data_IF_094395496295
#
_entry.id   IF_094395496295
#
_cell.length_a   1.000
_cell.length_b   1.000
_cell.length_c   1.000
_cell.angle_alpha   90.00
_cell.angle_beta   90.00
_cell.angle_gamma   90.00
#
_symmetry.space_group_name_H-M   'P 1'
#
loop_
_entity.id
_entity.type
_entity.pdbx_description
1 polymer ?
#
# COMPACT_ATOMS: atom_id res chain seq x y z
N UNK A 1 -1.79 16.16 -18.72
CA UNK A 1 -1.87 16.78 -17.45
C UNK A 1 -3.12 17.10 -16.80
N UNK A 2 -3.61 16.25 -15.96
CA UNK A 2 -4.98 17.21 -15.45
C UNK A 2 -4.38 18.32 -14.27
N UNK A 3 -5.29 19.58 -14.76
CA UNK A 3 -4.94 20.76 -13.58
C UNK A 3 -5.41 20.36 -12.16
N UNK A 4 -4.70 21.11 -10.99
CA UNK A 4 -5.33 21.03 -9.91
C UNK A 4 -6.68 22.15 -9.67
N UNK A 5 -7.06 21.86 -9.26
CA UNK A 5 -8.44 23.51 -8.97
C UNK A 5 -8.50 23.19 -7.14
N UNK A 6 -8.99 24.42 -7.08
CA UNK A 6 -9.45 24.61 -5.37
C UNK A 6 -11.04 25.62 -5.80
N UNK A 7 -11.23 26.22 -4.84
CA UNK A 7 -12.31 26.76 -4.33
C UNK A 7 -12.56 28.08 -3.96
N UNK A 8 -13.00 29.06 -4.00
CA UNK A 8 -13.38 30.17 -3.58
C UNK A 8 -14.61 30.77 -4.36
N UNK A 9 -15.13 31.88 -2.72
CA UNK A 9 -16.52 32.30 -2.99
C UNK A 9 -16.40 33.07 -4.20
N UNK A 10 -17.59 32.96 -4.83
CA UNK A 10 -17.91 33.76 -6.28
C UNK A 10 -17.45 35.30 -6.00
N UNK A 11 -18.19 35.82 -4.48
CA UNK A 11 -18.14 37.41 -4.25
C UNK A 11 -16.54 37.88 -4.79
N UNK A 12 -15.32 36.79 -4.31
CA UNK A 12 -14.26 36.69 -4.82
C UNK A 12 -13.68 37.05 -6.49
N UNK A 13 -14.23 36.30 -7.16
CA UNK A 13 -13.79 36.06 -8.62
C UNK A 13 -13.04 37.18 -9.13
N UNK A 14 -13.52 38.55 -9.10
CA UNK A 14 -12.72 39.36 -10.22
C UNK A 14 -11.51 39.77 -9.23
N UNK A 15 -11.53 39.97 -8.59
CA UNK A 15 -10.29 40.20 -7.34
C UNK A 15 -8.90 38.79 -7.95
N UNK A 16 -9.82 38.22 -7.33
CA UNK A 16 -8.82 36.64 -7.79
C UNK A 16 -8.31 36.85 -8.93
N UNK A 17 -9.02 36.94 -10.01
CA UNK A 17 -8.94 36.93 -11.84
C UNK A 17 -7.83 38.55 -11.84
N UNK A 18 -7.55 39.49 -10.83
CA UNK A 18 -6.97 40.42 -11.39
C UNK A 18 -5.49 40.30 -10.89
N UNK A 19 -5.43 39.18 -9.73
CA UNK A 19 -4.44 38.99 -8.97
C UNK A 19 -3.44 37.92 -9.65
N UNK A 20 -4.41 37.01 -10.46
CA UNK A 20 -3.48 36.07 -11.49
C UNK A 20 -2.85 36.79 -12.51
N UNK A 21 -3.70 37.54 -13.25
CA UNK A 21 -3.63 38.64 -14.27
C UNK A 21 -2.27 39.35 -13.96
N UNK A 22 -2.01 39.96 -12.42
CA UNK A 22 -0.69 40.78 -12.30
C UNK A 22 0.38 39.86 -12.17
N UNK A 23 0.26 38.27 -11.81
CA UNK A 23 1.36 38.19 -11.46
C UNK A 23 2.08 37.18 -12.72
N UNK A 24 1.10 37.21 -13.25
CA UNK A 24 1.39 35.92 -14.72
C UNK A 24 1.00 34.68 -14.95
N UNK A 25 0.38 34.27 -13.25
CA UNK A 25 0.21 33.04 -12.86
C UNK A 25 -0.59 32.20 -13.91
N UNK A 26 -0.59 30.68 -14.70
CA UNK A 26 -1.42 29.99 -14.69
C UNK A 26 -2.18 29.59 -14.03
N UNK A 27 -3.51 30.64 -13.69
CA UNK A 27 -4.50 30.51 -13.01
C UNK A 27 -5.64 30.40 -13.44
N UNK A 28 -6.97 29.55 -14.15
CA UNK A 28 -7.83 29.60 -15.05
C UNK A 28 -9.16 29.86 -13.78
N UNK A 29 -9.71 30.87 -13.79
CA UNK A 29 -11.18 30.86 -12.73
C UNK A 29 -12.18 31.32 -13.62
N UNK A 30 -12.95 30.45 -12.99
CA UNK A 30 -14.70 30.50 -13.35
C UNK A 30 -15.29 30.24 -12.51
N UNK A 31 -16.59 30.85 -12.59
CA UNK A 31 -18.02 30.39 -11.82
C UNK A 31 -18.52 29.11 -12.17
N UNK A 32 -19.05 28.51 -11.11
CA UNK A 32 -18.80 26.94 -10.92
C UNK A 32 -20.78 27.01 -10.56
N UNK A 33 -21.72 25.88 -10.56
CA UNK A 33 -22.86 25.93 -10.34
C UNK A 33 -23.23 25.03 -9.34
N UNK A 34 -21.53 25.27 -8.09
CA UNK A 34 -21.95 24.63 -6.84
C UNK A 34 -21.81 25.85 -5.57
N UNK A 35 -21.88 24.93 -4.43
CA UNK A 35 -21.80 26.16 -3.49
C UNK A 35 -21.39 25.39 -2.09
N UNK A 36 -20.70 26.12 -1.05
CA UNK A 36 -20.01 25.75 -0.06
C UNK A 36 -21.37 25.38 0.69
N UNK A 37 -21.05 24.70 2.01
CA UNK A 37 -21.89 24.29 3.26
C UNK A 37 -23.06 25.35 3.51
N UNK A 38 -22.29 26.58 3.58
CA UNK A 38 -22.45 27.73 4.05
C UNK A 38 -23.64 28.73 2.85
N UNK A 39 -24.18 27.72 2.08
CA UNK A 39 -24.79 28.05 0.62
C UNK A 39 -24.22 29.61 -0.20
N UNK A 40 -22.86 29.81 -0.05
CA UNK A 40 -22.44 30.71 -0.53
C UNK A 40 -22.06 30.26 -2.42
N UNK A 41 -22.24 30.76 -3.33
CA UNK A 41 -21.72 30.21 -4.82
C UNK A 41 -20.33 30.26 -4.45
N UNK A 42 -19.82 29.47 -5.50
CA UNK A 42 -18.28 28.72 -5.83
C UNK A 42 -17.50 29.35 -7.40
N UNK A 43 -16.53 29.81 -6.71
CA UNK A 43 -15.78 29.57 -8.15
C UNK A 43 -14.72 29.08 -8.12
N UNK A 44 -14.25 28.05 -9.39
CA UNK A 44 -13.53 27.19 -9.80
C UNK A 44 -12.11 27.69 -9.91
N UNK A 45 -10.72 27.64 -8.89
CA UNK A 45 -9.65 28.16 -9.53
C UNK A 45 -8.95 26.46 -10.25
N UNK A 46 -8.09 26.71 -11.34
CA UNK A 46 -7.73 25.64 -12.28
C UNK A 46 -6.16 26.08 -12.34
N UNK A 47 -5.11 25.16 -12.33
CA UNK A 47 -3.77 25.89 -12.32
C UNK A 47 -2.72 24.20 -12.62
N UNK A 48 -1.75 24.11 -12.53
CA UNK A 48 -0.55 23.27 -12.63
C UNK A 48 -0.65 23.17 -11.31
N UNK A 49 -0.42 21.64 -10.72
CA UNK A 49 0.15 21.11 -9.00
C UNK A 49 0.64 22.26 -8.40
N UNK A 50 1.92 22.38 -9.32
CA UNK A 50 2.76 23.04 -8.23
C UNK A 50 2.25 25.09 -7.90
N UNK A 51 1.61 25.22 -8.39
CA UNK A 51 0.73 26.56 -7.98
C UNK A 51 -0.06 26.46 -7.08
N UNK A 52 -0.64 25.13 -6.76
CA UNK A 52 -1.44 25.23 -5.97
C UNK A 52 -1.64 25.72 -3.86
N UNK A 53 -0.86 25.42 -3.62
CA UNK A 53 -0.31 25.90 -2.02
C UNK A 53 -0.37 27.57 -2.63
N UNK A 54 0.75 27.81 -3.33
CA UNK A 54 1.25 29.38 -3.59
C UNK A 54 -0.06 29.89 -3.49
N UNK A 55 -0.91 29.31 -4.05
CA UNK A 55 -2.20 30.29 -4.64
C UNK A 55 -2.98 30.53 -3.46
N UNK A 56 -3.33 28.81 -3.09
CA UNK A 56 -3.69 29.28 -1.62
C UNK A 56 -3.08 29.80 -0.70
N UNK A 57 -2.47 30.60 -0.14
CA UNK A 57 -1.13 31.20 0.59
C UNK A 57 -1.37 32.66 0.05
N UNK A 58 -1.38 32.86 -1.50
CA UNK A 58 -1.59 34.50 -1.86
C UNK A 58 -3.04 34.87 -1.75
N UNK A 59 -4.26 34.11 -1.77
CA UNK A 59 -5.51 34.15 -1.09
C UNK A 59 -5.80 34.51 -0.21
N UNK A 60 -5.26 33.58 0.78
CA UNK A 60 -4.88 33.62 1.94
C UNK A 60 -4.59 35.64 2.71
N UNK A 61 -3.62 35.42 2.17
CA UNK A 61 -3.17 37.56 2.45
C UNK A 61 -3.71 37.87 1.90
N UNK A 62 -4.78 37.77 0.70
CA UNK A 62 -5.98 38.80 0.50
C UNK A 62 -7.36 38.50 1.32
N UNK A 63 -7.23 37.79 2.38
CA UNK A 63 -8.25 37.11 2.84
C UNK A 63 -9.58 36.67 2.32
N UNK A 64 -9.32 35.73 1.54
CA UNK A 64 -9.66 34.60 0.59
C UNK A 64 -9.31 33.29 1.10
N UNK A 65 -10.30 32.64 1.03
CA UNK A 65 -10.35 31.34 1.71
C UNK A 65 -10.81 30.19 0.55
N UNK A 66 -9.08 29.62 0.03
CA UNK A 66 -9.43 28.66 -0.78
C UNK A 66 -9.67 27.55 -0.23
N UNK A 67 -10.78 26.23 -0.91
CA UNK A 67 -11.35 24.77 -0.32
C UNK A 67 -10.85 23.98 -1.01
N UNK A 68 -10.74 22.93 -0.63
CA UNK A 68 -10.33 22.03 -1.32
C UNK A 68 -9.06 21.89 -2.45
N UNK A 69 -7.93 22.40 -1.75
CA UNK A 69 -6.59 22.64 -2.15
C UNK A 69 -5.74 21.40 -2.35
N UNK A 70 -6.45 20.25 -1.59
CA UNK A 70 -5.78 18.69 -1.14
C UNK A 70 -6.07 18.14 -2.10
N UNK A 71 -6.93 18.18 -2.95
CA UNK A 71 -7.60 17.52 -3.61
C UNK A 71 -6.80 16.70 -4.89
N UNK A 72 -5.99 15.33 -4.84
CA UNK A 72 -5.10 14.89 -6.02
C UNK A 72 -5.80 14.70 -7.39
N UNK A 73 -5.18 15.30 -8.66
CA UNK A 73 -5.58 15.63 -9.55
C UNK A 73 -6.26 14.11 -10.28
N UNK A 74 -5.54 12.74 -9.87
CA UNK A 74 -6.19 12.17 -10.18
C UNK A 74 -7.35 11.52 -9.57
N UNK A 75 -8.06 11.63 -8.23
CA UNK A 75 -9.30 11.36 -7.32
C UNK A 75 -9.87 12.53 -8.10
N UNK A 76 -9.59 13.60 -8.32
CA UNK A 76 -10.68 14.82 -8.58
C UNK A 76 -11.23 14.31 -10.60
N UNK A 77 -10.42 13.69 -11.36
CA UNK A 77 -10.69 12.93 -12.46
C UNK A 77 -10.98 12.06 -12.46
N UNK A 78 -11.38 11.30 -11.53
CA UNK A 78 -11.70 9.43 -11.35
C UNK A 78 -13.57 10.71 -10.83
N UNK A 79 -13.41 11.33 -9.91
CA UNK A 79 -14.79 11.68 -9.16
C UNK A 79 -15.59 12.59 -10.37
N UNK A 80 -15.30 13.73 -11.30
CA UNK A 80 -15.82 14.74 -12.06
C UNK A 80 -16.52 13.46 -13.52
N UNK A 81 -15.68 12.84 -13.48
CA UNK A 81 -16.46 11.31 -14.89
C UNK A 81 -17.22 10.44 -13.85
N UNK A 82 -17.47 10.22 -12.70
CA UNK A 82 -18.16 9.27 -11.68
C UNK A 82 -17.28 8.09 -11.75
N UNK A 83 -16.42 7.81 -11.92
CA UNK A 83 -15.75 6.46 -11.64
C UNK A 83 -15.36 6.20 -10.41
N UNK A 84 -16.06 5.32 -9.72
CA UNK A 84 -16.30 4.46 -8.17
C UNK A 84 -15.20 3.49 -8.04
N UNK A 85 -14.92 2.95 -9.45
CA UNK A 85 -13.82 1.83 -9.59
C UNK A 85 -14.08 1.14 -10.24
N UNK A 86 -14.55 -0.05 -11.06
CA UNK A 86 -14.27 -0.25 -12.59
C UNK A 86 -14.33 1.04 -13.62
N UNK A 87 -14.07 0.89 -14.92
CA UNK A 87 -13.92 1.12 -15.59
C UNK A 87 -13.41 0.64 -17.40
N UNK A 88 -14.32 1.22 -18.05
CA UNK A 88 -13.71 0.77 -19.67
C UNK A 88 -12.27 1.60 -19.53
N UNK A 89 -11.38 0.75 -20.29
CA UNK A 89 -9.96 1.27 -20.97
C UNK A 89 -10.16 1.50 -22.72
N UNK A 90 -10.20 2.68 -23.37
CA UNK A 90 -10.00 2.01 -24.72
C UNK A 90 -8.51 3.23 -24.97
N UNK A 91 -7.84 2.34 -25.94
CA UNK A 91 -6.19 2.66 -26.42
C UNK A 91 -5.99 1.89 -27.18
N UNK A 92 -4.41 2.32 -27.56
CA UNK A 92 -3.68 1.27 -28.36
C UNK A 92 -2.91 0.39 -27.50
N UNK A 93 -3.17 -1.56 -27.79
CA UNK A 93 -2.29 -2.08 -27.16
C UNK A 93 -1.12 -2.14 -27.62
N UNK A 94 -0.20 -1.92 -26.82
CA UNK A 94 1.17 -2.27 -26.89
C UNK A 94 1.43 -3.55 -26.03
N UNK A 95 2.12 -5.37 -27.09
CA UNK A 95 2.61 -5.56 -25.89
C UNK A 95 3.98 -5.61 -25.79
N UNK A 96 4.51 -5.60 -24.47
CA UNK A 96 5.72 -5.11 -23.98
C UNK A 96 6.92 -6.03 -24.60
N UNK A 97 8.17 -5.98 -25.35
CA UNK A 97 8.89 -6.65 -25.77
C UNK A 97 9.98 -7.16 -24.57
N UNK A 98 9.48 -6.64 -23.47
CA UNK A 98 10.30 -7.41 -22.21
C UNK A 98 10.27 -8.56 -21.74
N UNK A 99 9.09 -9.32 -22.08
CA UNK A 99 8.34 -10.44 -21.98
C UNK A 99 7.71 -10.66 -20.40
N UNK A 100 7.13 -9.65 -19.97
CA UNK A 100 6.63 -9.10 -19.12
C UNK A 100 4.97 -9.49 -18.95
N UNK A 101 4.32 -10.06 -18.10
CA UNK A 101 3.08 -10.18 -17.96
C UNK A 101 1.86 -9.36 -17.81
N UNK A 102 2.36 -7.40 -18.48
CA UNK A 102 1.41 -6.91 -18.24
C UNK A 102 1.51 -6.22 -19.47
N UNK A 103 0.09 -5.78 -19.84
CA UNK A 103 0.13 -4.90 -21.32
C UNK A 103 0.16 -3.54 -21.05
N UNK A 104 0.55 -2.63 -22.06
CA UNK A 104 0.07 -1.34 -21.74
C UNK A 104 -0.78 -0.54 -22.87
N UNK A 105 -1.56 0.27 -22.70
CA UNK A 105 -2.25 1.09 -23.06
C UNK A 105 -1.71 2.54 -23.23
N UNK A 106 -1.43 2.66 -24.99
CA UNK A 106 -0.99 4.09 -24.99
C UNK A 106 -2.43 4.60 -25.99
N UNK A 107 -2.51 6.26 -25.44
CA UNK A 107 -3.59 7.05 -26.04
C UNK A 107 -4.67 6.51 -24.97
N UNK A 108 -4.80 5.91 -23.79
CA UNK A 108 -5.90 5.20 -23.62
C UNK A 108 -6.55 6.50 -22.95
N UNK A 109 -7.90 6.38 -23.03
CA UNK A 109 -9.46 7.16 -22.70
C UNK A 109 -9.95 6.02 -21.73
N UNK A 110 -10.47 6.93 -20.55
CA UNK A 110 -11.03 6.29 -19.52
C UNK A 110 -12.54 6.25 -19.31
N UNK A 111 -13.47 5.37 -19.57
CA UNK A 111 -14.55 5.84 -19.64
C UNK A 111 -15.42 4.90 -17.93
N UNK A 112 -16.55 5.89 -17.28
CA UNK A 112 -17.08 5.16 -16.04
C UNK A 112 -18.32 3.91 -17.23
N UNK A 113 -18.10 3.03 -16.70
CA UNK A 113 -19.24 1.86 -16.68
C UNK A 113 -20.55 1.72 -15.43
N UNK A 114 -21.21 1.89 -16.01
CA UNK A 114 -22.68 1.61 -15.32
C UNK A 114 -22.06 0.61 -14.25
N UNK A 115 -22.56 1.01 -13.29
CA UNK A 115 -22.43 0.56 -11.83
C UNK A 115 -22.52 -0.61 -11.62
N UNK A 116 -21.13 -2.00 -11.59
CA UNK A 116 -21.15 -2.94 -11.96
C UNK A 116 -21.52 -3.60 -10.42
N UNK A 117 -22.44 -4.24 -10.45
CA UNK A 117 -22.88 -5.05 -9.09
C UNK A 117 -21.75 -6.11 -8.38
N UNK A 118 -21.00 -6.59 -9.34
CA UNK A 118 -19.96 -8.03 -9.35
C UNK A 118 -18.93 -6.58 -9.46
N UNK A 119 -18.00 -6.84 -8.47
CA UNK A 119 -16.52 -6.72 -8.00
C UNK A 119 -15.50 -7.73 -8.66
N UNK A 120 -14.98 -7.25 -9.87
CA UNK A 120 -14.08 -8.86 -9.87
C UNK A 120 -13.57 -9.41 -8.73
N UNK A 121 -13.40 -10.93 -8.54
CA UNK A 121 -12.77 -11.97 -7.33
C UNK A 121 -11.27 -10.98 -7.39
N UNK A 122 -10.89 -10.43 -6.51
CA UNK A 122 -9.80 -10.22 -5.97
C UNK A 122 -8.85 -11.57 -5.13
N UNK A 123 -7.47 -11.43 -5.74
CA UNK A 123 -6.57 -12.71 -5.63
C UNK A 123 -6.24 -11.85 -3.84
N UNK A 124 -6.35 -12.71 -2.90
CA UNK A 124 -5.81 -12.46 -1.89
C UNK A 124 -4.40 -13.12 -1.39
N UNK A 125 -3.73 -12.63 -1.02
CA UNK A 125 -2.16 -13.41 0.15
C UNK A 125 -2.41 -12.89 1.25
N UNK A 126 -2.14 -13.64 2.19
CA UNK A 126 -1.79 -13.19 3.39
C UNK A 126 -0.29 -13.90 3.58
N UNK A 127 0.39 -12.80 4.10
CA UNK A 127 1.98 -12.89 4.28
C UNK A 127 2.54 -13.15 5.55
N UNK A 128 3.37 -13.48 6.64
CA UNK A 128 4.02 -13.19 7.53
C UNK A 128 5.48 -13.80 7.35
N UNK A 129 6.05 -13.13 8.49
CA UNK A 129 7.84 -13.97 8.58
C UNK A 129 7.80 -14.56 9.96
N UNK A 130 8.78 -15.25 10.70
CA UNK A 130 9.32 -15.75 11.51
C UNK A 130 10.85 -15.17 11.40
N UNK A 131 11.65 -14.45 12.32
CA UNK A 131 12.79 -14.09 12.32
C UNK A 131 13.75 -14.09 13.89
N UNK A 132 15.04 -14.38 13.88
CA UNK A 132 14.94 -14.34 15.15
C UNK A 132 15.12 -12.78 16.08
N UNK A 133 15.24 -12.99 16.52
CA UNK A 133 15.02 -11.90 18.17
C UNK A 133 16.09 -10.67 17.55
N UNK A 134 15.82 -9.45 17.60
CA UNK A 134 17.65 -8.98 17.23
C UNK A 134 18.22 -8.90 18.53
N UNK A 135 19.38 -9.06 18.53
CA UNK A 135 20.35 -9.44 19.48
C UNK A 135 21.45 -8.07 18.96
N UNK A 136 21.77 -7.38 19.90
CA UNK A 136 23.47 -6.45 19.60
C UNK A 136 24.67 -7.63 19.21
N UNK A 137 25.12 -6.90 17.79
CA UNK A 137 26.38 -7.80 17.46
C UNK A 137 25.98 -9.09 16.58
N UNK A 138 24.74 -9.57 16.55
CA UNK A 138 24.21 -10.76 15.94
C UNK A 138 23.52 -10.11 14.53
N UNK A 139 23.74 -10.76 13.30
CA UNK A 139 22.91 -10.64 12.35
C UNK A 139 21.54 -11.07 12.54
N UNK A 140 20.03 -10.33 12.12
CA UNK A 140 19.35 -11.11 11.96
C UNK A 140 18.76 -12.29 11.29
N UNK A 141 18.09 -13.09 11.58
CA UNK A 141 17.87 -14.26 10.55
C UNK A 141 16.47 -14.37 10.39
N UNK A 142 16.22 -14.92 8.66
CA UNK A 142 15.12 -15.41 8.77
C UNK A 142 14.65 -16.86 8.84
N UNK A 143 13.91 -17.47 9.70
CA UNK A 143 13.80 -18.50 9.68
C UNK A 143 12.65 -18.80 8.86
N UNK A 144 11.44 -18.48 8.38
CA UNK A 144 10.48 -18.83 7.91
C UNK A 144 9.60 -17.67 6.97
N UNK A 145 9.23 -18.16 6.05
CA UNK A 145 7.46 -16.89 5.06
C UNK A 145 6.36 -18.12 4.62
N UNK A 146 5.62 -17.63 5.93
CA UNK A 146 4.26 -18.13 5.68
C UNK A 146 3.52 -17.21 4.90
N UNK A 147 2.12 -17.74 3.96
CA UNK A 147 1.21 -17.73 2.79
C UNK A 147 0.57 -18.55 2.99
N UNK A 148 -0.89 -17.27 3.18
CA UNK A 148 -2.29 -18.28 3.01
C UNK A 148 -3.11 -17.31 2.09
N UNK A 149 -3.82 -18.06 1.77
CA UNK A 149 -4.89 -17.95 0.52
C UNK A 149 -5.85 -18.59 0.21
N UNK A 150 -7.11 -18.50 0.19
CA UNK A 150 -8.23 -19.48 -0.25
C UNK A 150 -7.81 -20.77 -1.27
N UNK A 151 -7.00 -20.55 -1.66
CA UNK A 151 -6.22 -21.96 -2.65
C UNK A 151 -4.64 -22.48 -2.52
N UNK A 152 -4.28 -21.63 -1.42
CA UNK A 152 -3.00 -21.63 -1.29
C UNK A 152 -2.47 -21.64 0.31
N UNK A 153 -2.17 -23.02 0.80
CA UNK A 153 -1.26 -22.36 2.23
C UNK A 153 0.39 -23.20 1.81
N UNK A 154 1.05 -22.42 2.75
CA UNK A 154 2.34 -23.02 2.40
C UNK A 154 3.19 -21.91 3.39
N UNK A 155 4.42 -22.50 3.75
CA UNK A 155 5.23 -21.82 4.60
C UNK A 155 6.72 -22.85 3.96
N UNK A 156 7.51 -21.73 3.63
CA UNK A 156 9.24 -21.84 3.42
C UNK A 156 9.68 -21.33 4.02
N UNK A 157 10.55 -22.45 4.45
CA UNK A 157 11.43 -22.30 5.85
C UNK A 157 12.86 -22.71 5.72
N UNK A 158 13.90 -22.35 6.77
CA UNK A 158 15.11 -22.82 6.59
C UNK A 158 15.01 -24.44 7.02
N UNK A 159 16.23 -24.98 6.30
CA UNK A 159 15.91 -26.36 6.96
C UNK A 159 16.32 -27.44 5.91
N UNK A 160 16.58 -29.23 5.92
CA UNK A 160 17.02 -29.91 5.89
C UNK A 160 15.81 -30.51 4.27
N UNK A 161 16.50 -29.89 2.86
CA UNK A 161 14.91 -30.06 1.73
C UNK A 161 14.80 -31.77 1.82
N UNK A 162 14.99 -32.74 2.03
CA UNK A 162 14.37 -34.09 2.08
C UNK A 162 12.99 -34.27 2.86
N UNK A 163 12.52 -32.93 3.95
CA UNK A 163 11.46 -33.07 4.87
C UNK A 163 10.54 -32.30 4.65
N UNK A 164 10.91 -31.70 3.26
CA UNK A 164 9.87 -30.82 2.24
C UNK A 164 8.65 -31.77 1.88
N UNK A 165 7.24 -31.38 2.18
CA UNK A 165 5.80 -31.18 1.59
C UNK A 165 5.81 -30.75 0.90
N UNK A 166 4.56 -30.61 -0.03
CA UNK A 166 3.69 -29.45 -1.05
C UNK A 166 3.27 -28.18 0.10
N UNK A 167 3.31 -28.20 1.27
CA UNK A 167 2.57 -27.19 2.48
C UNK A 167 3.90 -26.34 3.56
N UNK A 168 4.85 -27.45 3.45
CA UNK A 168 5.85 -26.76 3.95
C UNK A 168 7.50 -27.54 2.93
N UNK A 169 7.84 -26.26 2.79
CA UNK A 169 9.02 -26.32 2.27
C UNK A 169 10.70 -25.81 2.54
N UNK A 170 11.79 -26.58 2.64
CA UNK A 170 12.63 -26.66 3.24
C UNK A 170 13.94 -25.83 2.56
N UNK A 171 14.48 -25.28 2.57
CA UNK A 171 16.16 -24.61 2.10
C UNK A 171 16.64 -24.83 2.91
N UNK A 172 17.87 -25.00 2.46
CA UNK A 172 18.99 -24.88 2.74
C UNK A 172 19.42 -23.68 3.07
N UNK A 173 19.71 -22.55 2.36
CA UNK A 173 19.87 -20.76 3.29
C UNK A 173 18.39 -19.93 2.82
N UNK A 174 19.23 -18.87 3.22
CA UNK A 174 18.35 -17.96 3.40
C UNK A 174 18.36 -17.08 2.06
N UNK A 175 19.15 -16.90 1.13
CA UNK A 175 18.94 -16.64 -0.62
C UNK A 175 18.21 -17.86 -0.78
N UNK A 176 17.92 -18.91 -0.97
CA UNK A 176 17.22 -19.92 -1.48
C UNK A 176 16.03 -19.71 -1.17
N UNK A 177 15.57 -19.44 0.41
CA UNK A 177 14.43 -19.04 0.59
C UNK A 177 13.72 -18.15 0.26
N UNK A 178 14.10 -17.05 -0.02
CA UNK A 178 13.88 -15.40 -0.31
C UNK A 178 13.86 -15.50 -2.03
N UNK A 179 14.83 -16.18 -2.73
CA UNK A 179 13.99 -16.54 -4.25
C UNK A 179 12.84 -17.23 -4.17
N UNK A 180 12.58 -18.31 -3.38
CA UNK A 180 11.51 -19.23 -3.72
C UNK A 180 10.27 -18.54 -2.86
N UNK A 181 9.99 -17.33 -2.02
CA UNK A 181 9.36 -16.35 -1.52
C UNK A 181 8.83 -15.26 -2.13
N UNK A 182 9.68 -15.12 -3.36
CA UNK A 182 9.55 -14.09 -4.41
C UNK A 182 9.07 -14.31 -5.51
N UNK A 183 9.39 -15.74 -5.96
CA UNK A 183 9.13 -16.47 -6.57
C UNK A 183 7.25 -17.02 -6.69
N UNK A 184 7.16 -16.77 -5.39
CA UNK A 184 5.69 -17.15 -4.96
C UNK A 184 4.80 -16.39 -5.05
N UNK A 185 5.39 -15.30 -5.02
CA UNK A 185 4.59 -14.17 -4.94
C UNK A 185 3.97 -13.65 -6.65
N UNK A 186 5.01 -13.78 -7.22
CA UNK A 186 4.92 -13.48 -8.53
C UNK A 186 4.00 -14.55 -9.53
N UNK A 187 4.42 -16.05 -9.18
CA UNK A 187 3.81 -17.14 -9.75
C UNK A 187 2.17 -17.34 -8.73
N UNK A 188 1.48 -16.90 -8.07
CA UNK A 188 0.37 -16.51 -7.43
C UNK A 188 -0.03 -15.62 -7.80
N UNK A 189 0.76 -13.95 -8.48
CA UNK A 189 0.14 -12.91 -8.67
C UNK A 189 -1.67 -12.34 -8.26
N UNK A 190 -1.09 -11.89 -6.48
CA UNK A 190 -1.89 -11.55 -5.56
C UNK A 190 -2.73 -10.33 -6.33
N UNK A 191 -3.87 -9.82 -6.06
CA UNK A 191 -4.12 -8.31 -6.35
C UNK A 191 -4.05 -8.03 -5.00
N UNK A 192 -3.98 -8.43 -3.98
CA UNK A 192 -3.83 -7.60 -2.51
C UNK A 192 -3.03 -8.77 -2.36
N UNK A 193 -2.01 -8.17 -1.05
CA UNK A 193 -1.46 -8.71 -0.02
C UNK A 193 -1.67 -8.37 1.31
N UNK A 194 -2.02 -9.11 2.45
CA UNK A 194 -2.57 -8.52 3.23
C UNK A 194 -1.52 -8.71 4.84
N UNK A 195 -1.36 -8.56 5.33
CA UNK A 195 -0.59 -9.04 6.80
C UNK A 195 -0.81 -8.04 8.22
N UNK A 196 0.22 -8.51 9.46
CA UNK A 196 -0.11 -7.35 10.37
C UNK A 196 1.57 -6.94 10.70
N UNK A 197 0.93 -5.40 10.87
CA UNK A 197 2.50 -4.89 10.71
C UNK A 197 3.21 -5.49 9.84
N UNK A 198 2.70 -6.03 8.71
CA UNK A 198 3.24 -5.96 7.12
C UNK A 198 4.23 -4.87 6.73
N UNK A 199 4.09 -3.98 6.44
CA UNK A 199 4.79 -2.84 5.77
C UNK A 199 6.05 -2.53 6.73
N UNK A 200 5.66 -2.39 8.26
CA UNK A 200 6.75 -2.11 9.17
C UNK A 200 7.99 -2.87 9.26
N UNK A 201 7.20 -4.19 9.25
CA UNK A 201 8.31 -5.62 9.96
C UNK A 201 8.54 -6.28 8.87
N UNK A 202 7.35 -6.83 8.17
CA UNK A 202 7.62 -8.19 6.86
C UNK A 202 8.61 -7.48 6.04
N UNK A 203 7.91 -6.87 5.16
CA UNK A 203 8.08 -6.34 3.81
C UNK A 203 9.38 -5.11 4.65
N UNK A 204 9.77 -4.70 5.64
CA UNK A 204 10.83 -4.26 5.64
C UNK A 204 11.84 -4.84 6.13
N UNK A 205 12.19 -6.28 6.53
CA UNK A 205 12.72 -7.41 6.79
C UNK A 205 13.59 -7.83 5.73
N UNK A 206 12.75 -8.74 4.71
CA UNK A 206 12.71 -9.02 3.75
C UNK A 206 13.33 -8.12 2.71
N UNK A 207 13.29 -7.13 2.53
CA UNK A 207 14.01 -6.10 1.59
C UNK A 207 15.60 -6.13 1.99
N UNK A 208 15.94 -5.55 3.74
CA UNK A 208 17.00 -5.98 4.04
C UNK A 208 17.45 -7.32 3.99
N UNK A 209 16.95 -8.19 4.03
CA UNK A 209 17.72 -9.07 3.60
C UNK A 209 18.07 -9.47 1.60
N UNK A 210 17.28 -9.31 1.20
CA UNK A 210 17.20 -8.85 -0.15
C UNK A 210 18.70 -8.19 -0.56
N UNK A 211 18.39 -7.32 -0.04
CA UNK A 211 19.75 -6.37 0.23
C UNK A 211 21.13 -7.00 0.50
N UNK A 212 21.08 -7.85 1.52
CA UNK A 212 22.23 -8.11 2.22
C UNK A 212 22.92 -9.59 1.44
N UNK A 213 22.01 -9.94 0.50
CA UNK A 213 21.49 -11.36 -0.72
C UNK A 213 22.10 -10.37 -2.21
N UNK A 214 22.04 -8.83 -1.91
CA UNK A 214 22.37 -8.47 -2.91
C UNK A 214 21.06 -9.83 -4.44
N UNK A 215 20.13 -9.54 -3.56
CA UNK A 215 18.85 -10.21 -4.43
C UNK A 215 17.93 -8.79 -4.91
N UNK A 216 17.68 -8.52 -6.03
CA UNK A 216 16.58 -7.66 -6.28
C UNK A 216 15.09 -8.23 -5.86
N UNK A 217 14.56 -7.05 -5.12
CA UNK A 217 13.19 -7.20 -4.91
C UNK A 217 12.06 -7.14 -5.41
N UNK A 218 11.77 -7.91 -6.73
CA UNK A 218 10.99 -7.61 -8.26
C UNK A 218 9.47 -8.04 -7.60
N UNK A 219 9.05 -7.39 -7.21
CA UNK A 219 7.74 -8.06 -7.09
C UNK A 219 6.70 -7.07 -7.62
N UNK A 220 6.75 -5.67 -8.25
CA UNK A 220 6.00 -4.78 -8.74
C UNK A 220 5.42 -6.64 -10.31
N UNK A 221 4.05 -6.00 -10.86
CA UNK A 221 3.67 -7.03 -12.02
C UNK A 221 4.05 -6.45 -13.33
N UNK A 222 4.79 -5.29 -13.56
CA UNK A 222 5.61 -4.62 -14.33
C UNK A 222 7.05 -5.40 -14.29
N UNK A 223 7.70 -5.80 -13.10
CA UNK A 223 9.25 -6.45 -13.31
C UNK A 223 9.87 -5.54 -12.17
N UNK A 224 9.23 -4.28 -11.70
CA UNK A 224 9.78 -3.56 -10.71
C UNK A 224 9.92 -3.91 -9.56
N UNK A 225 10.89 -3.15 -8.86
CA UNK A 225 11.04 -3.42 -7.28
C UNK A 225 10.01 -2.62 -6.56
N UNK A 226 9.73 -2.90 -5.72
CA UNK A 226 8.90 -2.11 -4.30
C UNK A 226 9.67 -1.15 -4.24
N UNK A 227 8.48 -0.01 -4.03
CA UNK A 227 9.00 1.37 -3.45
C UNK A 227 8.59 1.62 -2.06
N UNK A 228 9.95 2.70 -1.79
CA UNK A 228 8.96 2.79 -0.20
C UNK A 228 9.61 4.35 -0.42
N UNK A 229 8.29 4.89 0.44
CA UNK A 229 8.51 6.78 1.27
C UNK A 229 7.98 6.50 2.54
N UNK A 230 8.70 7.17 3.00
CA UNK A 230 8.73 7.58 4.51
C UNK A 230 7.91 8.73 3.98
N UNK A 231 6.50 9.52 5.11
CA UNK A 231 6.00 10.43 5.27
C UNK A 231 5.93 11.67 5.74
N UNK A 232 6.29 12.45 5.01
CA UNK A 232 6.78 13.84 5.15
C UNK A 232 6.54 14.76 6.45
N UNK A 233 5.30 14.28 7.00
CA UNK A 233 4.44 15.12 8.37
C UNK A 233 4.43 13.86 9.50
N UNK A 234 5.06 12.54 8.79
CA UNK A 234 5.03 11.94 9.85
C UNK A 234 6.10 10.52 9.84
N UNK A 235 7.90 10.60 10.84
CA UNK A 235 8.46 10.03 10.42
C UNK A 235 8.20 7.98 10.13
N UNK A 236 7.07 8.18 11.33
CA UNK A 236 6.99 6.52 11.87
C UNK A 236 5.58 6.10 10.40
N UNK A 237 5.48 6.68 9.81
CA UNK A 237 4.22 6.51 8.40
C UNK A 237 5.25 6.56 7.09
N UNK A 238 5.10 4.66 6.74
CA UNK A 238 5.60 4.17 5.84
C UNK A 238 4.67 4.02 4.69
N UNK A 239 5.12 4.42 3.55
CA UNK A 239 4.04 3.94 2.48
C UNK A 239 4.67 3.28 1.48
N UNK A 240 4.37 1.81 0.94
CA UNK A 240 4.84 0.87 0.69
C UNK A 240 4.27 0.94 -0.41
N UNK A 241 4.60 1.13 -2.09
CA UNK A 241 3.74 0.47 -3.30
C UNK A 241 4.33 -0.05 -3.56
N UNK A 242 3.94 -1.31 -4.55
CA UNK A 242 4.15 -2.33 -5.25
C UNK A 242 3.38 -2.14 -6.89
N UNK A 243 4.32 -2.00 -8.08
CA UNK A 243 3.19 -1.87 -9.19
C UNK A 243 2.12 -3.10 -9.16
N UNK A 244 1.21 -2.54 -9.61
CA UNK A 244 -0.61 -3.73 -9.93
C UNK A 244 -0.54 -4.03 -8.79
N UNK A 245 -0.08 -4.36 -7.23
CA UNK A 245 -0.47 -4.59 -6.31
C UNK A 245 -1.22 -3.76 -5.09
N UNK A 246 -1.82 -3.97 -4.58
CA UNK A 246 -1.86 -2.95 -3.20
C UNK A 246 -1.77 -4.07 -1.68
N UNK A 247 -0.81 -3.65 -1.07
CA UNK A 247 -0.75 -3.90 0.61
C UNK A 247 -1.48 -3.08 1.42
N UNK A 248 -2.04 -3.84 2.04
CA UNK A 248 -3.04 -3.81 3.38
C UNK A 248 -2.55 -3.81 4.87
N UNK A 249 -2.10 -3.69 5.48
CA UNK A 249 -1.67 -3.39 6.79
C UNK A 249 -2.88 -3.20 7.95
N UNK A 250 -3.01 -4.35 8.70
CA UNK A 250 -3.95 -4.81 9.70
C UNK A 250 -4.16 -3.68 10.70
N UNK A 251 -3.34 -3.23 11.15
CA UNK A 251 -3.07 -2.51 11.93
C UNK A 251 -3.17 -0.78 11.46
N UNK A 252 -2.83 -0.57 10.39
CA UNK A 252 -3.13 1.32 9.10
C UNK A 252 -4.77 1.01 9.56
N UNK A 253 -5.42 -0.48 8.92
CA UNK A 253 -6.59 -0.70 8.39
C UNK A 253 -7.58 -0.22 9.77
N UNK A 254 -7.47 -0.49 10.96
CA UNK A 254 -8.05 -0.39 12.19
C UNK A 254 -7.77 0.89 12.13
N UNK A 255 -6.49 1.28 12.58
CA UNK A 255 -6.71 2.56 12.97
C UNK A 255 -7.56 3.85 12.10
N UNK A 256 -7.32 3.47 11.03
CA UNK A 256 -7.90 4.18 9.71
C UNK A 256 -9.65 3.61 9.87
N UNK A 257 -9.83 3.12 10.12
CA UNK A 257 -11.45 2.85 10.81
C UNK A 257 -11.87 3.42 12.20
N UNK A 258 -10.77 3.82 12.73
CA UNK A 258 -11.39 4.69 14.23
C UNK A 258 -10.87 4.08 15.37
N UNK A 259 -10.70 2.24 15.24
CA UNK A 259 -10.66 1.57 16.34
C UNK A 259 -9.26 1.87 17.11
N UNK A 260 -9.62 1.72 18.35
CA UNK A 260 -8.83 2.50 19.43
C UNK A 260 -8.34 1.06 19.97
N UNK A 261 -7.55 0.41 20.55
CA UNK A 261 -7.13 -0.71 21.44
C UNK A 261 -5.92 0.30 22.55
N UNK A 262 -5.77 -0.86 23.50
CA UNK A 262 -5.01 -0.46 24.40
C UNK A 262 -3.59 -0.50 24.02
N UNK A 263 -3.51 -1.61 23.23
CA UNK A 263 -1.87 -1.87 22.29
C UNK A 263 -2.90 -2.74 20.99
N UNK A 264 -1.94 -2.28 19.78
CA UNK A 264 -2.21 -3.03 18.40
C UNK A 264 -1.19 -4.28 18.33
N UNK A 265 -0.59 -4.86 19.40
CA UNK A 265 -0.33 -6.49 18.95
C UNK A 265 -1.70 -7.59 18.82
N UNK A 266 -0.94 -8.11 17.86
CA UNK A 266 -2.22 -9.26 16.96
C UNK A 266 -3.09 -10.08 18.10
N UNK A 267 -2.05 -10.25 19.08
CA UNK A 267 -2.78 -11.70 20.55
C UNK A 267 -3.79 -10.53 21.11
N UNK A 268 -3.71 -9.38 21.30
CA UNK A 268 -4.32 -8.63 21.85
C UNK A 268 -5.41 -8.60 21.12
N UNK A 269 -5.36 -7.97 19.95
CA UNK A 269 -6.42 -7.82 19.14
C UNK A 269 -7.65 -8.90 18.59
N UNK A 270 -7.01 -9.73 18.24
CA UNK A 270 -7.71 -10.92 18.20
C UNK A 270 -7.95 -11.53 19.39
N UNK A 271 -7.82 -11.86 20.69
CA UNK A 271 -8.62 -11.64 21.57
C UNK A 271 -9.99 -10.76 21.74
N UNK A 272 -10.02 -9.03 21.83
CA UNK A 272 -10.67 -8.81 21.93
C UNK A 272 -11.72 -8.79 21.12
N UNK A 273 -11.54 -8.97 19.52
CA UNK A 273 -12.39 -8.98 18.13
C UNK A 273 -12.81 -10.11 18.01
N UNK A 274 -12.39 -11.66 18.26
CA UNK A 274 -12.24 -12.69 17.95
C UNK A 274 -12.45 -13.77 19.31
N UNK A 275 -12.06 -13.21 19.89
CA UNK A 275 -11.75 -14.57 21.37
C UNK A 275 -10.80 -15.09 21.24
N UNK A 276 -9.76 -15.16 20.41
CA UNK A 276 -8.42 -15.61 19.93
C UNK A 276 -7.53 -15.11 20.45
N UNK A 277 -6.44 -15.90 20.81
CA UNK A 277 -5.08 -15.66 21.08
C UNK A 277 -3.81 -16.81 20.73
N UNK A 278 -2.62 -15.63 19.68
CA UNK A 278 -1.43 -16.95 20.23
C UNK A 278 -1.36 -17.93 20.97
N UNK A 279 -1.04 -18.94 20.25
CA UNK A 279 0.22 -20.30 21.19
C UNK A 279 0.76 -19.72 22.53
N UNK A 280 1.90 -18.97 21.86
CA UNK A 280 3.14 -18.30 22.55
C UNK A 280 2.58 -17.35 22.98
N UNK A 281 2.84 -16.78 24.16
CA UNK A 281 2.85 -15.76 25.01
C UNK A 281 3.65 -15.28 26.06
N UNK A 282 3.86 -13.37 25.98
CA UNK A 282 5.16 -12.59 26.65
C UNK A 282 6.03 -12.64 26.30
N UNK A 283 6.80 -11.72 26.99
CA UNK A 283 7.88 -11.08 26.74
C UNK A 283 9.63 -12.03 26.32
N UNK A 284 9.11 -13.04 26.43
CA UNK A 284 10.24 -14.29 26.32
C UNK A 284 10.08 -14.99 24.94
N UNK A 285 8.81 -14.28 24.48
CA UNK A 285 8.47 -15.03 23.19
C UNK A 285 9.23 -15.34 21.72
N UNK A 286 10.17 -14.23 21.44
CA UNK A 286 11.51 -14.02 21.08
C UNK A 286 12.74 -15.41 20.85
N UNK A 287 12.87 -15.37 21.98
CA UNK A 287 13.59 -16.36 22.47
C UNK A 287 13.01 -17.92 22.58
N UNK A 288 11.67 -17.94 22.98
CA UNK A 288 10.80 -19.09 22.89
C UNK A 288 10.90 -19.95 21.19
N UNK A 289 10.72 -19.01 19.97
CA UNK A 289 10.67 -18.86 19.05
C UNK A 289 11.71 -19.78 18.50
N UNK A 290 13.11 -18.94 18.50
CA UNK A 290 14.21 -19.06 18.04
C UNK A 290 14.95 -20.21 18.69
N UNK A 291 14.62 -20.76 20.23
CA UNK A 291 14.74 -22.11 20.61
C UNK A 291 13.79 -23.20 19.99
N UNK A 292 12.66 -22.86 19.47
CA UNK A 292 11.73 -24.18 19.14
C UNK A 292 11.93 -24.35 17.54
N UNK A 293 12.93 -22.82 16.79
CA UNK A 293 12.96 -23.66 15.81
C UNK A 293 14.40 -24.46 15.43
N UNK A 294 15.32 -23.99 16.63
CA UNK A 294 16.34 -25.14 16.88
C UNK A 294 16.47 -26.05 17.26
N UNK A 295 15.41 -26.60 17.99
CA UNK A 295 15.38 -27.75 18.66
C UNK A 295 13.88 -29.05 18.04
N UNK A 296 13.26 -27.78 18.50
CA UNK A 296 11.31 -28.71 18.29
C UNK A 296 10.69 -27.93 16.77
N UNK A 297 10.68 -28.30 15.60
CA UNK A 297 10.42 -27.63 14.39
C UNK A 297 8.81 -28.48 14.14
N UNK A 298 8.32 -29.57 14.48
CA UNK A 298 6.72 -29.36 14.82
C UNK A 298 6.20 -28.67 15.82
N UNK A 299 6.81 -28.23 17.15
CA UNK A 299 5.94 -27.23 17.82
C UNK A 299 5.97 -25.54 16.98
N UNK A 300 7.50 -25.64 16.81
CA UNK A 300 7.71 -23.95 16.11
C UNK A 300 6.51 -24.27 14.23
N UNK A 301 6.27 -24.98 13.52
CA UNK A 301 5.58 -24.92 12.93
C UNK A 301 3.73 -25.25 13.34
N UNK A 302 3.37 -25.58 14.62
CA UNK A 302 2.10 -25.14 15.20
C UNK A 302 1.81 -23.97 15.64
N UNK A 303 2.98 -23.59 16.17
CA UNK A 303 2.84 -22.10 16.35
C UNK A 303 2.87 -20.72 15.75
N UNK A 304 3.30 -20.84 14.53
CA UNK A 304 3.49 -19.98 13.37
C UNK A 304 2.70 -20.41 12.14
N UNK A 305 2.17 -21.63 12.15
CA UNK A 305 1.69 -21.72 10.50
C UNK A 305 -0.16 -21.74 10.53
N UNK A 306 -0.59 -21.64 12.11
CA UNK A 306 -2.14 -20.76 12.47
C UNK A 306 -2.82 -19.57 12.40
N UNK A 307 -1.96 -19.07 11.38
CA UNK A 307 -2.44 -17.55 11.51
C UNK A 307 -2.49 -17.32 9.94
#
# INVERSE_FOLDING_TARGET
>A
LQDSVCFIDRKHLQRAQDCAATLNWPVKIRPVALQSFAAEQAAACYMPSAYVYRWRDLMAEQNIVCREVDIRPTDRYLMERFIYGSAVLEGQLQQNASGGSFSELTDARIKAIPRVDDLPPMRVLSLDIETSFPRRGQPDRLFSVGFYAQDLQRVLMIGDSAESTPQLQFFADELSLLQAALALINDYDPDVIIGWNVVQFDFAFLRNKCREHSLPFNIGRDGSELSWRQSNNNPDRIFLHIAGRVVLDGIDLLKNATWNFESFALDYVAGELLGEGKLLHGEQRGDDIEYLFEHDIPIFLESTALY
#
